data_IF_777766334769
#
_entry.id   IF_777766334769
#
_cell.length_a   1.000
_cell.length_b   1.000
_cell.length_c   1.000
_cell.angle_alpha   90.00
_cell.angle_beta   90.00
_cell.angle_gamma   90.00
#
_symmetry.space_group_name_H-M   'P 1'
#
loop_
_entity.id
_entity.type
_entity.pdbx_description
1 polymer ?
#
# COMPACT_ATOMS: atom_id res chain seq x y z
N UNK A 1 -8.64 10.38 11.34
CA UNK A 1 -8.55 9.12 11.15
C UNK A 1 -9.19 8.32 9.83
N UNK A 2 -7.77 7.00 9.56
CA UNK A 2 -8.70 6.56 8.38
C UNK A 2 -9.98 5.96 8.42
N UNK A 3 -11.44 5.72 7.65
CA UNK A 3 -11.99 5.32 8.27
C UNK A 3 -11.76 4.02 7.66
N UNK A 4 -10.91 3.40 6.89
CA UNK A 4 -10.54 2.32 6.15
C UNK A 4 -8.89 1.56 6.77
N UNK A 5 -8.18 2.24 7.78
CA UNK A 5 -7.46 1.84 8.24
C UNK A 5 -8.08 1.14 9.81
N UNK A 6 -8.95 0.01 9.44
CA UNK A 6 -9.21 -0.38 10.49
C UNK A 6 -8.19 -0.64 12.27
N UNK A 7 -9.06 -0.29 13.13
CA UNK A 7 -8.37 -0.47 14.33
C UNK A 7 -7.80 -1.67 14.17
N UNK A 8 -6.49 -1.96 13.31
CA UNK A 8 -5.57 -3.31 13.87
C UNK A 8 -4.47 -2.77 15.53
N UNK A 9 -5.70 -2.65 15.93
CA UNK A 9 -4.97 -2.65 17.15
C UNK A 9 -5.36 -3.97 17.60
N UNK A 10 -3.90 -4.48 18.39
CA UNK A 10 -3.95 -5.61 18.43
C UNK A 10 -4.77 -7.07 18.18
N UNK A 11 -3.92 -7.77 16.98
CA UNK A 11 -3.74 -9.08 16.98
C UNK A 11 -2.25 -9.38 16.19
N UNK A 12 -1.31 -8.96 16.53
CA UNK A 12 0.10 -9.81 16.63
C UNK A 12 -0.47 -11.45 17.24
N UNK A 13 -0.98 -12.17 16.05
CA UNK A 13 -1.51 -13.51 16.26
C UNK A 13 -0.48 -13.92 15.82
N UNK A 14 -0.10 -15.31 16.33
CA UNK A 14 1.08 -16.61 16.62
C UNK A 14 2.03 -16.79 14.94
N UNK A 15 3.47 -15.89 15.13
CA UNK A 15 4.03 -16.19 14.03
C UNK A 15 3.83 -17.35 12.72
N UNK A 16 3.44 -17.40 11.81
CA UNK A 16 3.46 -18.77 11.01
C UNK A 16 4.74 -18.32 9.42
N UNK A 17 4.67 -20.04 9.48
CA UNK A 17 5.64 -20.16 8.26
C UNK A 17 5.08 -20.91 7.37
N UNK A 18 5.08 -20.20 6.24
CA UNK A 18 5.16 -20.23 4.97
C UNK A 18 6.53 -21.18 3.68
N UNK A 19 6.35 -22.00 3.15
CA UNK A 19 7.03 -22.30 1.46
C UNK A 19 6.46 -21.77 0.74
N UNK A 20 7.57 -20.98 0.25
CA UNK A 20 7.52 -19.88 -0.89
C UNK A 20 8.62 -20.40 -1.94
N UNK A 21 8.19 -20.49 -3.25
CA UNK A 21 9.33 -20.53 -4.60
C UNK A 21 9.90 -18.63 -5.31
N UNK A 22 10.60 -18.83 -5.81
CA UNK A 22 10.73 -17.51 -6.29
C UNK A 22 9.84 -16.71 -7.42
N UNK A 23 9.19 -17.87 -7.61
CA UNK A 23 7.93 -17.84 -9.10
C UNK A 23 6.97 -17.02 -8.19
N UNK A 24 6.47 -18.03 -7.14
CA UNK A 24 5.60 -17.74 -6.23
C UNK A 24 5.91 -16.05 -5.63
N UNK A 25 7.19 -15.88 -5.38
CA UNK A 25 7.23 -14.69 -4.54
C UNK A 25 7.01 -13.20 -5.57
N UNK A 26 7.58 -13.60 -6.99
CA UNK A 26 7.22 -12.82 -8.06
C UNK A 26 5.74 -12.67 -8.47
N UNK A 27 4.90 -14.02 -8.29
CA UNK A 27 3.51 -13.26 -8.59
C UNK A 27 3.31 -13.27 -7.70
N UNK A 28 3.12 -12.97 -6.30
CA UNK A 28 2.34 -12.42 -5.32
C UNK A 28 2.81 -11.05 -5.09
N UNK A 29 4.02 -10.78 -5.63
CA UNK A 29 4.56 -8.67 -5.61
C UNK A 29 3.35 -8.27 -6.67
N UNK A 30 3.56 -9.03 -8.30
CA UNK A 30 3.14 -8.30 -9.03
C UNK A 30 1.33 -8.14 -8.50
N UNK A 31 0.63 -9.08 -8.10
CA UNK A 31 -0.71 -9.26 -7.22
C UNK A 31 -0.61 -7.88 -6.50
N UNK A 32 0.07 -7.78 -5.35
CA UNK A 32 0.40 -6.69 -4.50
C UNK A 32 0.20 -5.32 -5.20
N UNK A 33 1.23 -5.11 -5.91
CA UNK A 33 1.41 -4.09 -6.99
C UNK A 33 0.40 -3.90 -7.67
N UNK A 34 -0.49 -4.59 -8.16
CA UNK A 34 -1.73 -4.56 -8.83
C UNK A 34 -2.56 -3.70 -8.04
N UNK A 35 -2.98 -4.69 -6.76
CA UNK A 35 -4.06 -4.28 -6.30
C UNK A 35 -3.54 -2.71 -5.53
N UNK A 36 -2.56 -1.75 -5.11
CA UNK A 36 -2.06 -0.73 -5.01
C UNK A 36 -2.32 0.10 -6.12
N UNK A 37 -1.47 0.02 -7.14
CA UNK A 37 -1.33 0.79 -8.43
C UNK A 37 -1.96 0.89 -9.52
N UNK A 38 -2.69 -0.52 -9.63
CA UNK A 38 -3.55 -0.51 -11.02
C UNK A 38 -4.83 -0.57 -10.70
N UNK A 39 -5.51 -1.44 -10.22
CA UNK A 39 -6.87 -1.56 -9.62
C UNK A 39 -7.51 -0.49 -9.38
N UNK A 40 -8.65 -0.30 -10.42
CA UNK A 40 -9.22 0.47 -9.64
C UNK A 40 -10.43 0.84 -9.07
N UNK A 41 -11.03 0.24 -8.65
CA UNK A 41 -11.91 -0.47 -7.79
C UNK A 41 -11.68 0.58 -6.16
N UNK A 42 -12.42 1.43 -5.96
CA UNK A 42 -11.65 2.33 -4.74
C UNK A 42 -12.04 1.57 -3.63
N UNK A 43 -12.74 0.50 -3.40
CA UNK A 43 -12.71 -0.29 -2.16
C UNK A 43 -11.42 -0.73 -1.76
N UNK A 44 -10.60 -0.91 -3.36
CA UNK A 44 -9.07 -1.79 -3.06
C UNK A 44 -8.34 -0.80 -2.28
N UNK A 45 -8.42 0.41 -1.77
CA UNK A 45 -7.91 1.38 -0.61
C UNK A 45 -8.07 0.69 0.53
N UNK A 46 -9.06 0.01 0.68
CA UNK A 46 -9.59 -0.15 1.93
C UNK A 46 -8.07 -1.37 2.41
N UNK A 47 -7.67 -2.48 1.86
CA UNK A 47 -6.32 -3.45 1.42
C UNK A 47 -4.87 -2.65 1.55
N UNK A 48 -4.77 -1.94 0.05
CA UNK A 48 -3.64 -1.04 -0.21
C UNK A 48 -2.88 -0.09 0.94
N UNK A 49 -3.80 0.48 1.57
CA UNK A 49 -3.03 1.57 2.57
C UNK A 49 -2.97 0.87 3.80
N UNK A 50 -3.26 -0.72 4.27
CA UNK A 50 -3.53 -1.76 5.68
C UNK A 50 -1.49 -1.63 5.83
N UNK A 51 -1.53 -1.68 7.52
CA UNK A 51 -0.07 -1.77 7.81
C UNK A 51 0.40 -3.39 7.50
N UNK A 52 -1.11 -4.18 7.70
CA UNK A 52 -0.68 -5.67 7.68
C UNK A 52 -0.03 -6.23 6.22
N UNK A 53 -0.93 -5.20 5.25
CA UNK A 53 -0.58 -6.07 3.73
C UNK A 53 0.90 -5.26 3.22
N UNK A 54 1.28 -3.93 3.82
CA UNK A 54 2.19 -3.50 3.66
C UNK A 54 3.36 -4.27 4.32
N UNK A 55 3.43 -4.46 5.44
CA UNK A 55 4.42 -5.43 6.29
C UNK A 55 4.56 -7.06 5.43
N UNK A 56 3.10 -7.78 4.68
CA UNK A 56 3.90 -8.21 4.33
C UNK A 56 4.81 -8.04 3.04
N UNK A 57 4.19 -7.53 2.24
CA UNK A 57 4.85 -6.86 0.90
C UNK A 57 6.28 -6.62 1.49
N UNK A 58 6.73 -6.35 2.23
CA UNK A 58 8.00 -5.81 2.49
C UNK A 58 8.85 -7.12 2.88
N UNK A 59 8.06 -8.35 3.49
CA UNK A 59 8.95 -9.69 3.94
C UNK A 59 8.84 -10.66 2.89
N UNK A 60 7.91 -10.30 1.40
CA UNK A 60 8.08 -11.03 0.42
C UNK A 60 9.25 -10.13 -0.15
N UNK A 61 9.01 -8.81 -0.43
CA UNK A 61 10.06 -8.39 -0.59
C UNK A 61 11.89 -8.27 -0.83
N UNK A 62 12.08 -8.81 0.24
CA UNK A 62 13.26 -8.96 1.08
C UNK A 62 13.19 -10.41 0.71
N UNK A 63 12.57 -11.33 0.57
CA UNK A 63 13.11 -12.75 0.23
C UNK A 63 12.94 -13.48 -0.49
N UNK A 64 12.75 -12.15 -2.17
CA UNK A 64 12.66 -12.71 -3.23
C UNK A 64 14.51 -12.43 -3.63
N UNK A 65 15.26 -12.98 -4.31
CA UNK A 65 16.37 -12.92 -5.39
C UNK A 65 16.66 -11.63 -5.81
N UNK A 66 15.81 -10.80 -5.81
CA UNK A 66 15.72 -9.69 -6.94
C UNK A 66 15.51 -8.24 -5.62
N UNK A 67 16.09 -8.67 -3.95
CA UNK A 67 15.96 -7.73 -3.02
C UNK A 67 16.27 -6.34 -3.36
N UNK A 68 17.84 -6.60 -3.46
CA UNK A 68 18.44 -5.52 -3.94
C UNK A 68 18.14 -4.63 -4.67
N UNK A 69 18.26 -5.09 -5.84
CA UNK A 69 17.72 -4.16 -7.39
C UNK A 69 15.73 -3.80 -6.73
N UNK A 70 15.43 -4.40 -6.64
CA UNK A 70 14.01 -3.72 -6.11
C UNK A 70 14.25 -2.77 -5.03
N UNK A 71 14.63 -3.29 -3.99
CA UNK A 71 14.64 -1.58 -2.60
C UNK A 71 15.56 -0.82 -3.55
N UNK A 72 16.43 -0.78 -4.56
CA UNK A 72 16.47 0.34 -5.44
C UNK A 72 15.91 1.24 -6.06
N UNK A 73 14.90 0.18 -6.68
CA UNK A 73 13.97 0.55 -7.89
C UNK A 73 12.91 1.37 -7.15
N UNK A 74 12.16 0.68 -5.75
CA UNK A 74 11.45 1.49 -4.88
C UNK A 74 12.00 2.61 -3.89
N UNK A 75 13.09 2.78 -4.12
CA UNK A 75 13.24 4.16 -3.30
C UNK A 75 13.42 5.19 -4.11
N UNK A 76 12.57 5.96 -4.48
CA UNK A 76 12.12 6.64 -5.58
C UNK A 76 10.22 7.17 -4.84
N UNK A 77 9.92 8.37 -6.01
CA UNK A 77 8.91 8.55 -5.67
C UNK A 77 8.60 8.20 -6.98
N UNK A 78 7.28 7.73 -7.55
CA UNK A 78 6.59 8.01 -8.73
C UNK A 78 5.58 8.71 -8.91
N UNK A 79 5.92 9.73 -9.85
CA UNK A 79 4.20 10.74 -10.09
C UNK A 79 3.13 9.89 -10.69
N UNK A 80 2.91 9.20 -11.06
CA UNK A 80 2.22 8.52 -11.66
C UNK A 80 1.06 7.68 -10.70
N UNK A 81 1.90 6.76 -10.39
CA UNK A 81 1.61 6.05 -8.66
C UNK A 81 0.65 7.27 -7.68
N UNK A 82 1.32 8.20 -7.77
CA UNK A 82 0.91 9.03 -6.84
C UNK A 82 -0.69 9.60 -7.11
N UNK A 83 -0.62 10.05 -8.25
CA UNK A 83 -1.73 10.49 -9.24
C UNK A 83 -2.52 9.82 -9.11
N UNK A 84 -2.60 8.88 -9.76
CA UNK A 84 -3.04 7.65 -10.04
C UNK A 84 -3.71 7.07 -8.07
N UNK A 85 -3.22 7.10 -6.93
CA UNK A 85 -3.40 6.88 -5.74
C UNK A 85 -4.41 8.22 -5.43
N UNK A 86 -4.20 9.44 -5.57
CA UNK A 86 -5.12 10.80 -5.13
C UNK A 86 -6.43 10.98 -6.15
N UNK A 87 -6.22 10.52 -7.13
CA UNK A 87 -7.24 10.26 -7.85
C UNK A 87 -8.77 9.43 -7.39
N UNK A 88 -7.89 7.93 -7.07
CA UNK A 88 -8.82 7.24 -6.43
C UNK A 88 -9.16 7.20 -5.10
N UNK A 89 -8.76 8.01 -3.95
CA UNK A 89 -9.03 8.35 -3.00
C UNK A 89 -9.81 9.81 -2.83
N UNK A 90 -9.90 10.81 -4.60
CA UNK A 90 -10.92 11.53 -4.34
C UNK A 90 -12.38 10.87 -5.13
N UNK A 91 -11.74 9.91 -5.64
CA UNK A 91 -13.43 9.23 -5.99
C UNK A 91 -14.04 8.46 -4.70
N UNK A 92 -13.10 7.69 -4.27
CA UNK A 92 -13.90 7.10 -3.10
C UNK A 92 -15.10 8.16 -1.97
N UNK A 93 -13.95 9.58 -1.93
CA UNK A 93 -14.10 10.65 -1.33
C UNK A 93 -16.09 11.04 -1.60
N UNK A 94 -16.03 10.79 -3.26
CA UNK A 94 -17.77 11.24 -3.88
C UNK A 94 -18.61 10.49 -3.37
N UNK A 95 -17.88 8.71 -3.69
CA UNK A 95 -18.43 7.78 -3.18
C UNK A 95 -19.03 7.11 -1.83
N UNK A 96 -18.61 8.00 -0.86
CA UNK A 96 -18.46 7.91 0.50
C UNK A 96 -18.39 9.17 1.17
N UNK A 97 -19.50 9.71 1.48
CA UNK A 97 -19.24 11.29 1.93
C UNK A 97 -18.06 11.70 3.03
N UNK A 98 -18.47 10.54 4.05
CA UNK A 98 -18.44 10.17 5.56
C UNK A 98 -16.63 10.11 5.95
N UNK A 99 -16.11 9.95 3.92
CA UNK A 99 -14.34 9.97 4.36
C UNK A 99 -13.57 11.29 4.38
N UNK A 100 -14.90 12.31 4.21
CA UNK A 100 -14.20 14.15 3.78
C UNK A 100 -14.05 14.63 4.73
N UNK A 101 -13.63 13.57 5.95
CA UNK A 101 -13.36 14.53 7.26
C UNK A 101 -12.00 14.64 7.89
N UNK A 102 -10.81 14.32 6.76
CA UNK A 102 -9.52 13.98 6.90
C UNK A 102 -8.74 15.16 6.89
N UNK A 103 -7.85 15.42 7.95
CA UNK A 103 -6.94 16.81 8.00
C UNK A 103 -5.65 16.10 7.40
N UNK A 104 -4.95 17.26 6.78
CA UNK A 104 -4.17 17.51 5.99
C UNK A 104 -3.11 16.61 6.44
N UNK A 105 -2.75 16.23 7.35
CA UNK A 105 -2.15 15.48 8.25
C UNK A 105 -2.52 13.69 7.79
N UNK A 106 -3.05 13.89 7.83
CA UNK A 106 -3.92 12.50 7.84
C UNK A 106 -4.69 11.89 6.51
N UNK A 107 -4.56 13.13 5.75
CA UNK A 107 -4.42 12.34 4.17
C UNK A 107 -3.12 12.25 3.65
N UNK A 108 -1.67 13.07 4.54
CA UNK A 108 -0.34 12.72 3.93
C UNK A 108 -0.18 11.24 4.66
N UNK A 109 -0.12 11.30 5.61
CA UNK A 109 -0.11 9.93 6.36
C UNK A 109 -0.64 8.75 5.51
N UNK A 110 -2.28 8.78 4.93
CA UNK A 110 -2.36 8.09 4.34
C UNK A 110 -2.16 7.56 2.99
N UNK A 111 -1.49 8.50 1.81
CA UNK A 111 -0.56 8.74 0.83
C UNK A 111 0.31 8.00 1.41
N UNK A 112 1.45 7.77 2.14
CA UNK A 112 2.37 6.99 2.51
C UNK A 112 2.28 6.08 2.71
N UNK A 113 1.04 5.70 3.21
CA UNK A 113 0.57 3.85 3.31
C UNK A 113 0.40 2.91 2.25
N UNK A 114 -0.16 4.08 0.99
CA UNK A 114 -0.91 3.13 -0.10
C UNK A 114 0.24 3.68 -0.80
N UNK A 115 1.40 4.36 -1.38
CA UNK A 115 2.78 4.36 -1.65
C UNK A 115 3.48 3.61 -1.38
N UNK A 116 3.57 3.21 -0.25
CA UNK A 116 4.66 2.09 0.23
C UNK A 116 4.22 0.77 -1.03
N UNK A 117 5.14 0.55 -1.75
CA UNK A 117 6.98 0.71 -1.17
C UNK A 117 7.46 2.07 -1.88
N UNK A 118 7.40 2.56 -2.78
CA UNK A 118 7.91 3.70 -3.22
C UNK A 118 7.73 4.75 -2.16
N UNK A 119 8.34 5.95 -2.58
CA UNK A 119 8.16 7.05 -1.34
C UNK A 119 7.28 7.81 -1.67
N UNK A 120 6.57 8.90 -1.35
CA UNK A 120 5.74 9.63 -1.14
C UNK A 120 6.70 11.11 -1.51
N UNK A 121 6.32 11.93 -2.94
CA UNK A 121 6.76 12.83 -2.87
C UNK A 121 6.55 14.29 -2.21
N UNK A 122 4.53 14.36 -1.36
CA UNK A 122 3.93 15.04 -0.76
C UNK A 122 4.55 15.88 0.44
N UNK A 123 6.39 15.60 1.08
CA UNK A 123 6.45 16.33 1.63
C UNK A 123 7.15 17.43 1.82
N UNK A 124 6.82 17.87 0.62
CA UNK A 124 8.00 19.35 0.25
C UNK A 124 6.59 20.39 0.31
#
# INVERSE_FOLDING_TARGET
>A
MNPFIEQDDERDGPLRTIEVNQAEIVAFQKAMLYLKFACEETDSLLYAGSDSLNSLLYKIMKASDMAESSASFYNQSSLMNETFVEEKLKRLEQEQPYVKSSTHEQTQQWMKSYMYPFLYSGEK
#
